data_IF_541702708228
#
_entry.id   IF_541702708228
#
_cell.length_a   1.000
_cell.length_b   1.000
_cell.length_c   1.000
_cell.angle_alpha   90.00
_cell.angle_beta   90.00
_cell.angle_gamma   90.00
#
_symmetry.space_group_name_H-M   'P 1'
#
loop_
_entity.id
_entity.type
_entity.pdbx_description
1 polymer ?
#
# COMPACT_ATOMS: atom_id res chain seq x y z
N UNK A 1 3.29 3.56 5.34
CA UNK A 1 3.64 2.53 4.01
C UNK A 1 2.48 1.45 4.05
N UNK A 2 2.36 1.62 2.80
CA UNK A 2 1.24 0.13 2.42
C UNK A 2 2.03 -0.69 1.50
N UNK A 3 1.72 -1.66 0.84
CA UNK A 3 2.13 -2.76 0.29
C UNK A 3 1.41 -4.02 0.00
N UNK A 4 1.11 -3.83 -1.27
CA UNK A 4 0.16 -4.99 -1.86
C UNK A 4 1.14 -5.69 -2.43
N UNK A 5 1.40 -7.39 -2.04
CA UNK A 5 2.32 -7.80 -2.45
C UNK A 5 2.08 -9.19 -3.31
N UNK A 6 2.64 -9.02 -4.43
CA UNK A 6 2.60 -9.77 -5.49
C UNK A 6 3.29 -11.58 -5.10
N UNK A 7 3.30 -12.61 -5.66
CA UNK A 7 3.54 -14.23 -5.55
C UNK A 7 4.92 -14.52 -6.42
N UNK A 8 4.69 -13.80 -7.52
CA UNK A 8 5.87 -14.01 -8.55
C UNK A 8 6.43 -13.19 -9.09
N UNK A 9 8.02 -13.77 -9.87
CA UNK A 9 8.87 -13.10 -10.69
C UNK A 9 8.91 -13.36 -12.40
N UNK A 10 7.83 -13.47 -12.77
CA UNK A 10 7.58 -14.04 -14.15
C UNK A 10 6.90 -13.25 -14.72
N UNK A 11 7.24 -12.43 -15.66
CA UNK A 11 6.79 -11.46 -17.03
C UNK A 11 5.52 -11.40 -16.95
N UNK A 12 4.43 -12.45 -16.55
CA UNK A 12 2.94 -12.27 -16.68
C UNK A 12 2.78 -12.13 -15.31
N UNK A 13 3.78 -12.19 -14.12
CA UNK A 13 3.07 -12.17 -12.78
C UNK A 13 2.59 -10.41 -12.39
N UNK A 14 1.70 -9.72 -11.47
CA UNK A 14 1.47 -8.83 -10.94
C UNK A 14 2.70 -8.34 -10.21
N UNK A 15 3.04 -6.70 -10.51
CA UNK A 15 4.05 -6.18 -9.61
C UNK A 15 3.59 -6.03 -7.90
N UNK A 16 4.52 -6.59 -6.87
CA UNK A 16 4.30 -5.50 -5.88
C UNK A 16 4.73 -4.13 -5.74
N UNK A 17 3.02 -3.64 -5.14
CA UNK A 17 3.11 -2.24 -5.20
C UNK A 17 3.45 -1.45 -3.91
N UNK A 18 4.27 -0.47 -3.77
CA UNK A 18 4.47 0.19 -2.85
C UNK A 18 3.86 1.38 -2.71
N UNK A 19 3.02 2.15 -1.29
CA UNK A 19 2.69 3.74 -1.50
C UNK A 19 3.16 4.22 -0.06
N UNK A 20 3.84 5.25 0.09
CA UNK A 20 4.22 6.01 0.81
C UNK A 20 3.33 7.14 1.08
N UNK A 21 2.08 7.58 1.99
CA UNK A 21 1.69 8.41 2.27
C UNK A 21 1.53 8.76 3.67
N UNK A 22 1.61 10.08 4.07
CA UNK A 22 1.44 10.96 5.30
C UNK A 22 0.23 11.76 5.17
N UNK A 23 0.05 12.00 6.94
CA UNK A 23 -0.82 13.05 7.00
C UNK A 23 -0.89 14.13 7.68
N UNK A 24 -1.61 15.40 7.97
CA UNK A 24 -1.19 16.55 8.48
C UNK A 24 -2.20 16.50 9.45
N UNK A 25 -1.92 17.46 9.81
CA UNK A 25 -3.09 18.09 11.09
C UNK A 25 -4.31 18.28 11.03
N UNK A 26 -4.51 18.77 9.43
CA UNK A 26 -5.82 19.00 8.85
C UNK A 26 -6.24 17.70 8.18
N UNK A 27 -5.90 16.73 8.31
CA UNK A 27 -6.47 15.77 7.81
C UNK A 27 -6.26 15.77 6.19
N UNK A 28 -5.10 16.21 5.85
CA UNK A 28 -4.73 15.80 4.30
C UNK A 28 -3.82 14.89 4.08
N UNK A 29 -3.65 13.85 3.12
CA UNK A 29 -2.91 12.77 2.64
C UNK A 29 -2.21 13.20 1.50
N UNK A 30 -0.92 13.14 1.71
CA UNK A 30 0.04 13.61 1.07
C UNK A 30 1.05 11.95 0.28
N UNK A 31 0.08 11.77 -0.75
CA UNK A 31 1.32 10.41 -1.31
C UNK A 31 2.65 11.40 -1.95
N UNK A 32 3.18 10.31 -1.32
CA UNK A 32 5.45 10.81 -1.23
C UNK A 32 6.04 10.03 -2.12
N UNK A 33 5.15 8.50 -2.12
CA UNK A 33 6.10 8.19 -3.08
C UNK A 33 5.24 6.71 -3.50
N UNK A 34 5.76 5.85 -4.80
CA UNK A 34 4.94 4.93 -5.26
C UNK A 34 5.82 4.11 -5.90
N UNK A 35 5.78 2.66 -5.69
CA UNK A 35 6.97 1.72 -6.31
C UNK A 35 6.10 0.83 -6.89
N UNK A 36 6.30 0.25 -8.09
CA UNK A 36 5.52 -0.80 -8.35
C UNK A 36 6.87 -1.89 -9.33
N UNK A 37 7.07 -3.13 -8.73
CA UNK A 37 8.22 -3.41 -9.00
C UNK A 37 7.88 -5.22 -9.03
N UNK A 38 8.32 -5.87 -10.17
CA UNK A 38 8.44 -7.15 -10.34
C UNK A 38 9.92 -7.68 -9.58
N UNK A 39 9.87 -7.60 -8.59
CA UNK A 39 11.37 -8.39 -7.56
C UNK A 39 11.05 -9.34 -6.68
N UNK A 40 11.74 -10.09 -6.79
CA UNK A 40 12.06 -11.18 -5.59
C UNK A 40 11.20 -10.52 -4.27
N UNK A 41 10.88 -11.59 -3.38
CA UNK A 41 10.75 -11.21 -1.91
C UNK A 41 11.75 -11.05 -1.34
N UNK A 42 13.21 -11.15 -1.45
CA UNK A 42 14.04 -10.42 -0.70
C UNK A 42 14.21 -9.20 -1.20
N UNK A 43 14.54 -8.99 -2.70
CA UNK A 43 14.56 -7.49 -3.12
C UNK A 43 13.53 -6.10 -2.58
N UNK A 44 12.05 -7.41 -2.67
CA UNK A 44 10.92 -6.77 -2.16
C UNK A 44 11.27 -6.10 -0.95
N UNK A 45 11.86 -6.84 0.20
CA UNK A 45 12.36 -6.81 1.81
C UNK A 45 13.18 -5.80 1.68
N UNK A 46 14.38 -5.75 0.72
CA UNK A 46 14.92 -4.77 0.98
C UNK A 46 14.82 -3.36 0.42
N UNK A 47 14.01 -3.51 -0.89
CA UNK A 47 13.11 -2.17 -0.93
C UNK A 47 12.44 -1.47 0.04
N UNK A 48 11.79 -2.35 0.99
CA UNK A 48 11.05 -2.05 1.83
C UNK A 48 11.66 -1.71 3.15
N UNK A 49 12.69 -1.98 3.55
CA UNK A 49 13.58 -1.41 4.42
C UNK A 49 14.30 -0.31 4.12
N UNK A 50 14.50 0.10 2.82
CA UNK A 50 14.90 0.88 2.10
C UNK A 50 13.79 2.69 2.11
N UNK A 51 13.12 2.14 2.21
CA UNK A 51 11.11 3.12 2.42
C UNK A 51 11.64 3.15 3.85
N UNK A 52 11.54 2.25 4.89
CA UNK A 52 11.72 2.63 6.42
C UNK A 52 12.30 3.31 6.73
N UNK A 53 13.87 3.48 6.36
CA UNK A 53 15.16 4.26 6.66
C UNK A 53 14.66 5.51 5.86
N UNK A 54 14.74 5.82 4.73
CA UNK A 54 14.46 7.25 4.27
C UNK A 54 13.25 7.93 4.92
N UNK A 55 11.76 7.26 5.03
CA UNK A 55 10.66 8.06 4.94
C UNK A 55 10.10 7.56 7.13
N UNK A 56 10.73 6.75 7.85
CA UNK A 56 10.49 6.71 9.09
C UNK A 56 8.93 6.33 9.35
N UNK A 57 8.04 5.50 8.79
CA UNK A 57 6.70 5.41 8.45
C UNK A 57 6.50 4.66 9.87
N UNK A 58 5.49 5.36 10.45
CA UNK A 58 4.88 4.83 12.02
C UNK A 58 4.32 3.39 11.96
N UNK A 59 4.01 2.88 10.91
CA UNK A 59 2.92 1.65 10.34
C UNK A 59 3.63 1.11 8.91
N UNK A 60 3.41 0.31 8.60
CA UNK A 60 4.09 -0.75 7.43
C UNK A 60 2.98 -1.98 6.96
N UNK A 61 1.75 -1.59 6.50
CA UNK A 61 0.99 -2.26 6.23
C UNK A 61 1.20 -2.93 5.25
N UNK A 62 0.68 -4.61 5.43
CA UNK A 62 0.86 -5.49 4.35
C UNK A 62 -0.73 -6.40 4.11
N UNK A 63 -1.06 -6.37 2.84
CA UNK A 63 -2.16 -7.48 2.71
C UNK A 63 -1.90 -8.77 3.60
N UNK A 64 -2.81 -8.95 4.47
CA UNK A 64 -2.68 -10.65 4.82
C UNK A 64 -2.91 -11.46 4.21
N UNK A 65 -2.07 -12.65 4.41
CA UNK A 65 -2.24 -13.95 3.19
C UNK A 65 -0.93 -14.89 3.40
N UNK A 66 -0.22 -15.99 2.34
CA UNK A 66 0.85 -16.40 2.52
C UNK A 66 2.29 -15.44 2.40
N UNK A 67 1.87 -14.54 1.32
CA UNK A 67 3.43 -13.30 1.23
C UNK A 67 3.41 -12.10 2.21
N UNK A 68 2.02 -12.28 3.11
CA UNK A 68 2.24 -10.96 4.06
C UNK A 68 3.20 -12.25 5.48
N UNK A 69 2.83 -13.31 5.71
CA UNK A 69 3.42 -13.86 6.48
C UNK A 69 5.04 -13.85 6.22
N UNK A 70 5.80 -14.38 5.09
CA UNK A 70 7.10 -14.10 4.07
C UNK A 70 7.43 -13.00 4.54
N UNK A 71 6.75 -11.94 4.34
CA UNK A 71 7.31 -10.66 4.99
C UNK A 71 7.46 -10.17 6.17
N UNK A 72 6.49 -10.75 6.63
CA UNK A 72 6.54 -10.53 8.75
C UNK A 72 8.23 -11.42 8.99
N UNK A 73 8.27 -12.23 8.53
CA UNK A 73 9.83 -12.91 9.10
C UNK A 73 10.79 -12.37 8.20
N UNK A 74 10.97 -11.64 7.17
CA UNK A 74 12.04 -11.05 6.31
C UNK A 74 11.80 -9.68 7.08
N UNK A 75 10.92 -8.85 7.48
CA UNK A 75 11.37 -7.71 7.99
C UNK A 75 10.71 -7.33 9.44
N UNK A 76 10.95 -8.25 10.45
CA UNK A 76 10.72 -8.76 11.29
C UNK A 76 11.69 -6.87 12.52
N UNK A 77 10.98 -6.83 13.35
CA UNK A 77 11.55 -5.37 13.94
C UNK A 77 11.34 -3.94 13.48
N UNK A 78 10.13 -4.76 11.94
CA UNK A 78 9.94 -2.89 11.60
C UNK A 78 8.30 -2.81 11.98
N UNK A 79 7.84 -1.88 12.30
CA UNK A 79 6.51 -1.34 12.33
C UNK A 79 5.34 -1.93 11.67
N UNK A 80 4.91 -3.49 11.70
CA UNK A 80 4.15 -4.14 10.49
C UNK A 80 2.94 -4.48 11.04
N UNK A 81 1.91 -4.02 10.02
CA UNK A 81 0.07 -4.67 10.67
C UNK A 81 0.01 -4.86 9.42
N UNK A 82 -0.92 -5.55 9.93
CA UNK A 82 -1.48 -6.56 8.55
C UNK A 82 -2.91 -6.08 8.01
N UNK A 83 -3.52 -6.11 7.20
CA UNK A 83 -4.11 -5.53 6.11
C UNK A 83 -5.38 -6.42 6.07
N UNK A 84 -6.43 -6.39 6.17
CA UNK A 84 -7.50 -7.34 5.90
C UNK A 84 -8.10 -6.50 4.50
N UNK A 85 -8.34 -7.80 3.18
CA UNK A 85 -9.02 -7.69 1.86
C UNK A 85 -10.42 -7.77 2.35
N UNK A 86 -10.94 -7.31 3.27
CA UNK A 86 -12.57 -7.01 3.82
C UNK A 86 -13.76 -7.04 2.76
N UNK A 87 -13.29 -6.31 1.82
CA UNK A 87 -14.53 -5.82 0.74
C UNK A 87 -13.80 -5.99 -0.65
N UNK A 88 -14.27 -5.93 -1.75
CA UNK A 88 -13.85 -6.26 -3.36
C UNK A 88 -13.31 -4.59 -3.77
N UNK A 89 -12.33 -5.35 -4.52
CA UNK A 89 -11.65 -3.85 -5.02
C UNK A 89 -12.82 -2.56 -5.27
N UNK A 90 -13.38 -2.73 -5.75
CA UNK A 90 -14.20 -1.32 -6.14
C UNK A 90 -14.75 -0.96 -4.85
N UNK A 91 -15.23 -1.92 -3.93
CA UNK A 91 -16.14 -0.94 -2.14
C UNK A 91 -14.41 -0.42 -2.09
N UNK A 92 -13.61 -1.17 -1.72
CA UNK A 92 -12.22 -0.45 -1.26
C UNK A 92 -12.16 1.10 -1.74
N UNK A 93 -12.37 1.24 -2.93
CA UNK A 93 -11.83 2.43 -3.54
C UNK A 93 -13.69 3.15 -3.32
N UNK A 94 -14.14 2.96 -2.95
CA UNK A 94 -15.39 4.13 -2.78
C UNK A 94 -15.18 4.56 -1.56
N UNK A 95 -14.62 3.30 -0.52
CA UNK A 95 -14.52 3.55 1.11
C UNK A 95 -13.72 4.99 1.09
N UNK A 96 -12.58 5.50 0.24
CA UNK A 96 -11.66 6.62 0.25
C UNK A 96 -12.07 7.51 -0.92
N UNK A 97 -13.14 7.47 -1.65
CA UNK A 97 -13.79 8.28 -2.68
C UNK A 97 -14.11 9.85 -2.00
N UNK A 98 -14.88 10.00 -0.91
CA UNK A 98 -15.18 11.45 -0.83
C UNK A 98 -14.41 11.90 0.05
N UNK A 99 -12.61 11.43 0.37
CA UNK A 99 -11.83 12.33 0.24
C UNK A 99 -10.66 12.67 -0.70
N UNK A 100 -11.15 11.99 -2.08
CA UNK A 100 -10.55 12.58 -3.30
C UNK A 100 -11.94 13.95 -3.32
N UNK A 101 -12.98 13.58 -3.10
CA UNK A 101 -14.19 14.33 -3.69
C UNK A 101 -13.83 16.22 -2.63
N UNK A 102 -13.40 15.62 -1.40
CA UNK A 102 -13.24 16.83 -0.74
C UNK A 102 -11.67 17.38 -0.80
N UNK A 103 -10.60 17.11 -1.52
CA UNK A 103 -9.60 17.81 -2.12
C UNK A 103 -8.48 17.54 -0.83
N UNK A 104 -8.66 16.09 -0.07
CA UNK A 104 -7.88 15.83 0.62
C UNK A 104 -6.84 15.38 0.64
N UNK A 105 -6.86 14.50 -0.12
CA UNK A 105 -5.51 13.75 -0.87
C UNK A 105 -4.52 14.53 -2.38
N UNK A 106 -3.79 15.01 -1.96
CA UNK A 106 -2.55 15.37 -2.44
C UNK A 106 -1.66 14.50 -3.41
N UNK A 107 -1.12 14.43 -4.20
CA UNK A 107 0.20 13.80 -5.14
C UNK A 107 1.69 14.61 -5.09
N UNK A 108 2.37 14.24 -4.81
CA UNK A 108 3.90 14.66 -5.22
C UNK A 108 4.05 15.08 -6.18
N UNK A 109 4.39 16.29 -7.49
CA UNK A 109 4.67 16.25 -8.26
C UNK A 109 5.68 15.48 -9.07
N UNK A 110 6.84 14.86 -8.38
CA UNK A 110 7.94 14.91 -8.86
C UNK A 110 7.78 13.08 -7.62
N UNK A 111 7.19 12.44 -7.43
CA UNK A 111 7.14 11.40 -6.75
C UNK A 111 7.28 10.50 -7.78
N UNK A 112 7.68 9.41 -7.20
CA UNK A 112 8.01 7.87 -8.57
C UNK A 112 6.85 7.37 -8.80
N UNK A 113 6.68 7.17 -9.95
CA UNK A 113 5.87 6.48 -10.78
C UNK A 113 4.59 6.85 -10.55
N UNK A 114 4.16 8.06 -10.14
CA UNK A 114 3.30 9.04 -9.75
C UNK A 114 2.07 8.90 -11.24
N UNK A 115 2.39 9.45 -12.19
CA UNK A 115 1.95 8.77 -13.85
C UNK A 115 1.42 7.51 -13.76
N UNK A 116 1.73 6.64 -13.37
CA UNK A 116 1.58 5.61 -13.75
C UNK A 116 0.44 5.17 -12.74
N UNK A 117 0.47 5.36 -11.61
CA UNK A 117 -0.38 5.76 -10.78
C UNK A 117 -1.55 5.90 -11.23
N UNK A 118 -1.61 7.17 -11.97
CA UNK A 118 -2.82 8.23 -12.49
C UNK A 118 -3.15 7.62 -13.21
N UNK A 119 -2.74 6.69 -14.40
CA UNK A 119 -2.99 6.31 -15.49
C UNK A 119 -4.23 5.09 -14.85
N UNK A 120 -3.54 4.44 -14.06
CA UNK A 120 -4.09 2.74 -13.68
C UNK A 120 -5.74 3.73 -12.64
N UNK A 121 -5.38 4.67 -12.02
CA UNK A 121 -7.05 5.12 -11.30
C UNK A 121 -8.08 5.59 -12.38
N UNK A 122 -7.55 6.11 -13.67
CA UNK A 122 -8.25 6.39 -15.11
C UNK A 122 -9.21 5.32 -15.03
N UNK A 123 -8.23 4.29 -15.35
CA UNK A 123 -8.73 3.00 -16.13
C UNK A 123 -9.29 1.86 -15.10
N UNK A 124 -9.58 2.55 -13.62
CA UNK A 124 -10.04 1.49 -12.31
C UNK A 124 -11.88 1.72 -12.87
N UNK A 125 -12.67 0.67 -12.66
CA UNK A 125 -12.10 -1.02 -12.07
C UNK A 125 -11.44 -1.98 -13.50
N UNK A 126 -11.40 -1.51 -14.80
CA UNK A 126 -11.34 -2.47 -16.22
C UNK A 126 -9.93 -2.39 -16.60
N UNK A 127 -9.09 -1.54 -15.82
CA UNK A 127 -7.29 -1.89 -16.25
C UNK A 127 -7.01 -2.96 -15.98
N UNK A 128 -6.02 -3.37 -16.91
CA UNK A 128 -5.19 -4.60 -17.25
C UNK A 128 -4.67 -5.23 -15.24
N UNK A 129 -4.00 -3.87 -14.44
CA UNK A 129 -3.41 -3.70 -13.54
C UNK A 129 -4.37 -2.70 -12.63
N UNK A 130 -3.70 -2.99 -11.41
CA UNK A 130 -4.38 -2.02 -10.25
C UNK A 130 -3.74 -2.00 -8.90
N UNK A 131 -2.73 -2.33 -8.88
CA UNK A 131 -2.05 -2.52 -7.71
C UNK A 131 -1.56 -1.66 -7.00
N UNK A 132 -1.16 -0.41 -7.89
CA UNK A 132 -0.68 1.04 -6.99
C UNK A 132 -1.98 1.16 -6.47
N UNK A 133 -3.47 1.38 -7.16
CA UNK A 133 -4.38 1.59 -7.00
C UNK A 133 -5.14 1.05 -5.59
N UNK A 134 -4.90 -0.18 -5.15
CA UNK A 134 -4.80 -0.89 -3.80
C UNK A 134 -4.12 -0.60 -3.20
N UNK A 135 -2.75 -0.56 -3.46
CA UNK A 135 -1.72 0.26 -1.90
C UNK A 135 -2.17 1.21 -1.84
N UNK A 136 -2.44 2.27 -2.63
CA UNK A 136 -2.70 3.74 -2.33
C UNK A 136 -3.67 3.51 -1.06
N UNK A 137 -5.01 3.17 -1.79
CA UNK A 137 -6.45 2.73 -0.96
C UNK A 137 -5.93 2.16 0.59
N UNK A 138 -5.02 1.16 0.27
CA UNK A 138 -4.73 0.47 1.87
C UNK A 138 -3.90 1.54 2.56
N UNK A 139 -3.22 2.65 1.95
CA UNK A 139 -2.78 3.69 2.74
C UNK A 139 -3.62 4.95 2.66
N UNK A 140 -4.36 5.06 2.56
CA UNK A 140 -5.19 6.26 2.93
C UNK A 140 -6.11 5.35 3.86
N UNK A 141 -6.43 4.11 3.96
CA UNK A 141 -7.13 3.89 5.07
C UNK A 141 -6.46 3.56 6.31
N UNK A 142 -5.57 2.99 6.17
CA UNK A 142 -4.67 3.33 7.17
C UNK A 142 -4.49 4.46 7.83
N UNK A 143 -4.69 5.75 7.54
CA UNK A 143 -4.08 6.72 7.64
C UNK A 143 -6.22 7.53 8.31
N UNK A 144 -6.82 7.41 7.07
CA UNK A 144 -8.33 7.98 7.83
C UNK A 144 -8.96 7.73 8.32
N UNK A 145 -9.30 5.63 8.12
CA UNK A 145 -10.20 5.16 8.17
C UNK A 145 -10.07 4.18 9.19
N UNK A 146 -9.21 3.41 9.11
CA UNK A 146 -8.90 2.12 10.00
C UNK A 146 -7.76 2.64 11.36
N UNK A 147 -7.54 3.44 11.33
CA UNK A 147 -6.68 4.51 12.18
C UNK A 147 -6.78 3.90 13.67
N UNK A 148 -7.52 3.29 14.09
CA UNK A 148 -8.00 2.49 15.58
C UNK A 148 -8.47 1.22 15.57
N UNK A 149 -7.97 0.45 14.47
CA UNK A 149 -8.80 -1.19 14.22
C UNK A 149 -7.13 -1.61 13.62
N UNK A 150 -6.48 -1.38 13.15
CA UNK A 150 -5.40 -2.09 12.77
C UNK A 150 -4.64 -3.15 13.87
N UNK A 151 -4.43 -4.21 13.36
CA UNK A 151 -4.24 -5.56 14.00
C UNK A 151 -2.54 -5.77 14.36
N UNK A 152 -1.92 -5.44 15.68
CA UNK A 152 -0.50 -6.04 15.21
C UNK A 152 0.10 -6.70 14.37
N UNK A 153 1.74 -6.57 14.16
CA UNK A 153 2.42 -7.70 13.71
C UNK A 153 1.98 -8.87 13.99
N UNK A 154 1.57 -9.47 15.49
CA UNK A 154 1.38 -10.95 16.30
C UNK A 154 -0.16 -11.53 15.86
N UNK A 155 -1.10 -10.80 15.69
CA UNK A 155 -2.12 -10.93 15.01
C UNK A 155 -2.55 -11.28 13.62
N UNK A 156 -1.54 -11.76 12.64
CA UNK A 156 -1.41 -12.42 11.53
C UNK A 156 -1.69 -13.96 11.93
N UNK A 157 -3.16 -14.24 11.56
CA UNK A 157 -3.21 -16.06 11.99
C UNK A 157 -3.77 -15.92 10.95
N UNK A 158 -3.22 -17.85 10.34
CA UNK A 158 -3.51 -18.35 9.07
C UNK A 158 -5.03 -19.09 9.87
N UNK A 159 -5.67 -18.94 9.15
CA UNK A 159 -7.45 -19.50 9.31
C UNK A 159 -6.82 -20.95 7.96
#
# INVERSE_FOLDING_TARGET
LAIDPAVSQRDTADPTAKVVASLDQFGNVFVRYVGNDRFSVSENGAGIQRLNARFSPERIGIEEGALGLVFKDLLAGLPLVGLKANADKTSRLISVSRFFESGKIYFLQNANKIQDLHDQLMEFPNGAHDDMVDAMVYAIRMLLVDGQKLVSADDFILD
#
